data_IF_857818091443
#
_entry.id   IF_857818091443
#
_cell.length_a   1.000
_cell.length_b   1.000
_cell.length_c   1.000
_cell.angle_alpha   90.00
_cell.angle_beta   90.00
_cell.angle_gamma   90.00
#
_symmetry.space_group_name_H-M   'P 1'
#
loop_
_entity.id
_entity.type
_entity.pdbx_description
1 polymer ?
#
# COMPACT_ATOMS: atom_id res chain seq x y z
N UNK A 1 3.04 8.86 -5.31
CA UNK A 1 3.89 7.94 -6.66
C UNK A 1 2.68 7.61 -7.25
N UNK A 2 2.03 6.26 -6.33
CA UNK A 2 1.35 6.03 -7.27
C UNK A 2 -0.31 6.22 -7.69
N UNK A 3 -0.49 7.46 -7.16
CA UNK A 3 -1.98 8.25 -7.17
C UNK A 3 -2.90 7.67 -6.65
N UNK A 4 -2.56 7.39 -5.27
CA UNK A 4 -3.48 7.01 -4.66
C UNK A 4 -3.31 7.94 -3.16
N UNK A 5 -4.90 8.25 -2.46
CA UNK A 5 -4.47 9.20 -1.04
C UNK A 5 -3.82 8.56 0.11
N UNK A 6 -3.87 8.90 1.06
CA UNK A 6 -3.49 8.33 2.44
C UNK A 6 -4.86 8.73 3.39
N UNK A 7 -5.08 7.67 4.07
CA UNK A 7 -5.76 8.27 5.00
C UNK A 7 -5.34 8.72 6.39
N UNK A 8 -6.00 9.67 7.00
CA UNK A 8 -5.30 10.76 7.95
C UNK A 8 -4.53 11.92 7.99
N UNK A 9 -4.12 12.39 8.57
CA UNK A 9 -3.50 14.01 8.93
C UNK A 9 -1.80 13.71 9.19
N UNK A 10 -1.58 14.22 8.54
CA UNK A 10 0.28 14.25 8.27
C UNK A 10 0.69 14.31 9.61
N UNK A 11 0.29 15.01 10.65
CA UNK A 11 0.68 15.92 12.12
C UNK A 11 0.26 14.70 12.92
N UNK A 12 -0.79 13.54 12.67
CA UNK A 12 -1.07 12.64 13.66
C UNK A 12 -0.71 11.03 13.19
N UNK A 13 0.12 11.02 12.51
CA UNK A 13 -0.33 9.64 11.31
C UNK A 13 0.85 8.55 12.50
N UNK A 14 0.53 7.90 12.66
CA UNK A 14 1.34 6.81 13.31
C UNK A 14 2.65 6.14 11.98
N UNK A 15 3.62 6.06 12.44
CA UNK A 15 4.85 5.96 11.43
C UNK A 15 4.62 4.29 11.47
N UNK A 16 4.68 3.44 11.74
CA UNK A 16 4.30 1.89 12.01
C UNK A 16 3.01 1.61 10.63
N UNK A 17 1.86 2.47 11.10
CA UNK A 17 1.26 2.03 9.85
C UNK A 17 0.18 3.05 8.88
N UNK A 18 -0.03 3.07 8.00
CA UNK A 18 -0.18 3.87 6.97
C UNK A 18 -1.86 3.13 6.24
N UNK A 19 -2.77 4.14 6.77
CA UNK A 19 -3.94 4.00 6.08
C UNK A 19 -3.99 4.44 4.42
N UNK A 20 -4.66 3.63 3.50
CA UNK A 20 -4.68 4.53 2.02
C UNK A 20 -5.63 4.14 1.28
N UNK A 21 -6.15 4.52 1.14
CA UNK A 21 -7.40 5.16 0.51
C UNK A 21 -7.55 3.88 -1.07
N UNK A 22 -9.09 3.57 -0.67
CA UNK A 22 -9.40 2.64 -1.76
C UNK A 22 -9.71 3.27 -2.82
N UNK A 23 -9.14 3.00 -4.35
CA UNK A 23 -9.58 4.06 -5.29
C UNK A 23 -10.62 3.68 -6.05
N UNK A 24 -11.39 4.92 -6.29
CA UNK A 24 -12.53 4.49 -6.81
C UNK A 24 -12.78 3.32 -8.29
N UNK A 25 -13.90 2.38 -8.04
CA UNK A 25 -13.93 1.54 -9.13
C UNK A 25 -13.23 0.24 -8.73
N UNK A 26 -12.21 0.06 -7.62
CA UNK A 26 -11.41 -0.85 -7.28
C UNK A 26 -12.35 -1.70 -5.83
N UNK A 27 -11.84 -3.10 -6.27
CA UNK A 27 -12.83 -3.63 -5.15
C UNK A 27 -11.94 -4.09 -3.91
N UNK A 28 -11.93 -3.32 -2.97
CA UNK A 28 -10.94 -3.58 -1.91
C UNK A 28 -10.34 -4.83 -1.49
N UNK A 29 -11.56 -5.57 -1.33
CA UNK A 29 -11.47 -7.13 -0.48
C UNK A 29 -10.63 -8.38 -1.97
N UNK A 30 -10.93 -7.87 -2.97
CA UNK A 30 -10.46 -8.35 -4.19
C UNK A 30 -9.09 -8.29 -3.93
N UNK A 31 -8.23 -6.90 -4.17
CA UNK A 31 -7.48 -6.61 -4.16
C UNK A 31 -6.46 -7.35 -2.51
N UNK A 32 -6.80 -7.54 -1.27
CA UNK A 32 -6.58 -8.15 -0.89
C UNK A 32 -6.59 -9.23 -1.06
N UNK A 33 -7.51 -10.11 -1.00
CA UNK A 33 -7.53 -11.29 -1.45
C UNK A 33 -6.07 -12.05 -2.42
N UNK A 34 -6.04 -11.10 -3.25
CA UNK A 34 -4.57 -11.73 -4.66
C UNK A 34 -3.61 -11.13 -4.33
N UNK A 35 -2.93 -10.16 -3.28
CA UNK A 35 -1.95 -9.79 -2.28
C UNK A 35 -1.65 -11.11 -1.96
N UNK A 36 -2.39 -11.23 -0.68
CA UNK A 36 -2.56 -12.36 -0.04
C UNK A 36 -1.85 -14.00 -1.16
N UNK A 37 -2.89 -14.11 -1.75
CA UNK A 37 -2.95 -14.85 -2.85
C UNK A 37 -1.69 -15.76 -3.80
N UNK A 38 -1.15 -14.65 -4.54
CA UNK A 38 0.05 -14.20 -5.46
C UNK A 38 0.99 -13.80 -4.89
N UNK A 39 1.35 -12.88 -4.00
CA UNK A 39 2.29 -12.59 -3.07
C UNK A 39 3.07 -13.22 -1.83
N UNK A 40 1.44 -13.92 -1.15
CA UNK A 40 1.43 -14.03 0.27
C UNK A 40 1.92 -12.91 1.37
N UNK A 41 1.35 -11.81 0.62
CA UNK A 41 1.14 -10.47 1.46
C UNK A 41 -0.55 -9.93 1.94
N UNK A 42 -0.46 -9.95 3.05
CA UNK A 42 -1.35 -9.46 4.01
C UNK A 42 -1.31 -8.22 4.25
N UNK A 43 -2.91 -7.58 3.58
CA UNK A 43 -2.84 -5.81 4.11
C UNK A 43 -3.74 -5.81 4.95
N UNK A 44 -4.18 -5.02 6.12
CA UNK A 44 -5.33 -4.69 7.25
C UNK A 44 -6.33 -4.17 6.08
N UNK A 45 -7.73 -4.96 6.22
CA UNK A 45 -8.84 -3.99 6.18
C UNK A 45 -9.03 -3.16 7.14
N UNK A 46 -9.84 -2.20 7.24
CA UNK A 46 -10.52 -1.23 7.95
C UNK A 46 -12.14 -1.69 8.83
N UNK A 47 -12.73 -1.13 10.05
CA UNK A 47 -13.78 -1.61 10.48
C UNK A 47 -14.32 -0.48 10.28
N UNK A 48 -15.49 -0.75 10.74
CA UNK A 48 -16.94 0.08 10.83
C UNK A 48 -16.82 1.33 9.78
N UNK A 49 -16.74 2.34 9.80
CA UNK A 49 -17.38 3.24 8.89
C UNK A 49 -16.19 3.56 7.78
N UNK A 50 -15.14 3.06 7.85
CA UNK A 50 -14.33 2.77 6.93
C UNK A 50 -14.02 1.72 6.37
N UNK A 51 -14.72 0.45 6.42
CA UNK A 51 -15.15 -0.67 5.97
C UNK A 51 -15.34 -0.65 4.36
N UNK A 52 -14.21 -1.10 3.59
CA UNK A 52 -14.10 -0.84 2.27
C UNK A 52 -13.94 0.61 1.43
N UNK A 53 -13.47 1.25 2.37
CA UNK A 53 -12.68 2.73 1.81
C UNK A 53 -11.25 2.68 2.17
N UNK A 54 -10.75 1.75 3.32
CA UNK A 54 -9.31 2.17 3.44
C UNK A 54 -8.62 0.68 3.25
N UNK A 55 -7.71 0.92 3.15
CA UNK A 55 -6.59 -0.22 3.58
C UNK A 55 -5.91 -0.12 4.41
N UNK A 56 -5.12 -0.73 5.68
CA UNK A 56 -3.91 -0.54 6.46
C UNK A 56 -2.80 -1.42 6.16
N UNK A 57 -1.77 -0.34 5.72
CA UNK A 57 -0.29 -1.08 4.98
C UNK A 57 0.73 -0.93 6.72
N UNK A 58 0.86 -1.91 6.96
CA UNK A 58 1.30 -2.34 8.33
C UNK A 58 3.60 -2.53 8.05
N UNK A 59 4.29 -1.50 8.79
CA UNK A 59 5.63 -1.91 8.25
C UNK A 59 6.09 -1.34 10.14
N UNK A 60 6.21 -2.61 10.55
CA UNK A 60 6.27 -2.99 11.88
C UNK A 60 7.18 -4.10 12.04
N UNK A 61 7.96 -3.79 13.52
CA UNK A 61 9.04 -4.90 13.98
C UNK A 61 9.91 -5.29 12.93
N UNK A 62 9.86 -7.07 12.71
CA UNK A 62 10.74 -7.55 11.71
C UNK A 62 10.55 -7.05 10.15
N UNK A 63 8.96 -6.62 10.14
CA UNK A 63 8.42 -6.18 8.47
C UNK A 63 9.03 -4.80 8.17
N UNK A 64 9.68 -3.79 9.57
CA UNK A 64 9.88 -2.55 8.79
C UNK A 64 11.47 -2.66 8.32
N UNK A 65 11.49 -3.64 6.70
CA UNK A 65 12.81 -3.86 6.52
C UNK A 65 12.43 -2.91 4.82
N UNK A 66 13.73 -2.08 4.32
CA UNK A 66 13.87 -1.66 3.07
C UNK A 66 13.33 -2.47 2.26
N UNK A 67 13.84 -3.91 2.02
CA UNK A 67 13.42 -4.64 1.03
C UNK A 67 11.99 -4.82 1.09
N UNK A 68 11.22 -5.65 1.87
CA UNK A 68 9.69 -5.38 2.18
C UNK A 68 9.25 -4.77 2.01
N UNK A 69 8.98 -3.61 2.16
CA UNK A 69 8.44 -2.58 1.91
C UNK A 69 8.50 -2.27 0.33
N UNK A 70 10.00 -2.85 -0.68
CA UNK A 70 9.90 -2.57 -1.76
C UNK A 70 8.92 -3.95 -2.65
N UNK A 71 8.48 -5.16 -2.16
CA UNK A 71 8.29 -5.80 -2.33
C UNK A 71 6.73 -5.46 -2.15
N UNK A 72 6.41 -5.16 -1.08
CA UNK A 72 4.90 -5.01 -0.78
C UNK A 72 3.96 -4.04 -1.81
N UNK A 73 5.29 -2.87 -2.23
CA UNK A 73 4.83 -1.99 -3.21
C UNK A 73 4.91 -2.38 -4.09
N UNK A 74 5.67 -3.18 -5.07
CA UNK A 74 5.55 -3.62 -6.15
C UNK A 74 4.10 -4.61 -6.27
N UNK A 75 4.21 -5.44 -5.19
CA UNK A 75 3.00 -6.66 -5.14
C UNK A 75 1.37 -5.67 -5.62
N UNK A 76 1.22 -4.94 -4.62
CA UNK A 76 0.11 -4.03 -4.94
C UNK A 76 -0.31 -3.08 -6.31
N UNK A 77 1.22 -2.92 -6.33
CA UNK A 77 0.90 -2.01 -8.16
C UNK A 77 0.51 -2.86 -8.91
N UNK A 78 1.29 -4.35 -9.34
CA UNK A 78 0.96 -5.63 -9.75
C UNK A 78 -1.08 -5.49 -9.64
N UNK A 79 -1.07 -6.14 -8.64
CA UNK A 79 -2.58 -5.92 -8.35
C UNK A 79 -2.92 -5.29 -8.69
N UNK A 80 -3.21 -3.85 -8.29
CA UNK A 80 -3.73 -2.93 -8.92
C UNK A 80 -4.17 -2.82 -10.48
N UNK A 81 -2.74 -2.89 -11.21
CA UNK A 81 -2.94 -2.62 -12.22
C UNK A 81 -4.06 -3.88 -12.85
N UNK A 82 -4.00 -5.19 -12.35
CA UNK A 82 -5.00 -6.30 -12.69
C UNK A 82 -6.21 -6.12 -12.25
N UNK A 83 -7.02 -5.43 -11.29
CA UNK A 83 -8.03 -4.46 -11.24
C UNK A 83 -8.25 -3.22 -11.99
N UNK A 84 -8.14 -3.03 -12.94
CA UNK A 84 -8.19 -1.64 -13.57
C UNK A 84 -8.05 -0.39 -13.37
N UNK A 85 -6.92 -0.74 -12.08
CA UNK A 85 -6.46 0.85 -11.63
C UNK A 85 -4.54 0.93 -12.22
N UNK A 86 -4.31 1.93 -13.49
CA UNK A 86 -2.91 1.48 -13.80
C UNK A 86 -2.66 3.28 -13.47
N UNK A 87 -1.41 2.82 -12.03
CA UNK A 87 -0.55 3.35 -11.79
C UNK A 87 0.61 3.99 -12.39
N UNK A 88 1.41 4.59 -12.58
CA UNK A 88 2.97 4.84 -13.43
C UNK A 88 3.45 3.76 -13.08
N UNK A 89 4.28 3.40 -14.50
CA UNK A 89 5.01 2.05 -13.83
C UNK A 89 5.97 1.98 -13.61
N UNK A 90 6.62 1.57 -12.21
CA UNK A 90 7.71 1.64 -11.26
C UNK A 90 7.53 2.23 -10.02
N UNK A 91 6.71 4.01 -10.28
CA UNK A 91 6.74 4.90 -9.62
C UNK A 91 6.54 4.68 -8.32
N UNK A 92 6.17 3.28 -7.84
CA UNK A 92 6.03 3.24 -6.03
C UNK A 92 7.56 2.90 -5.98
N UNK A 93 8.32 1.92 -6.41
CA UNK A 93 9.81 1.72 -6.21
C UNK A 93 10.74 2.82 -5.72
N UNK A 94 10.64 3.70 -7.35
CA UNK A 94 11.59 4.51 -7.93
C UNK A 94 11.39 6.19 -6.28
N UNK A 95 9.97 6.11 -6.23
CA UNK A 95 9.53 6.82 -5.15
C UNK A 95 10.17 6.49 -3.80
N UNK A 96 9.87 5.02 -3.14
CA UNK A 96 10.60 4.60 -2.36
C UNK A 96 12.20 4.35 -2.20
N UNK A 97 12.88 4.31 -2.92
CA UNK A 97 14.20 4.44 -3.47
C UNK A 97 15.26 6.03 -3.01
N UNK A 98 14.66 6.39 -3.59
CA UNK A 98 14.73 8.04 -3.67
C UNK A 98 14.72 8.21 -1.83
N UNK A 99 14.35 8.10 -1.50
CA UNK A 99 13.77 8.19 -0.08
C UNK A 99 14.86 7.92 0.39
N UNK A 100 15.05 6.08 0.14
CA UNK A 100 16.04 5.27 1.30
C UNK A 100 17.35 6.05 1.02
N UNK A 101 17.64 6.70 -0.48
CA UNK A 101 18.95 7.35 -0.93
C UNK A 101 18.92 8.45 -0.38
N UNK A 102 18.14 9.46 -0.11
CA UNK A 102 17.94 10.49 0.80
C UNK A 102 18.64 10.24 1.90
N UNK A 103 18.11 9.08 2.74
CA UNK A 103 18.38 9.33 3.71
C UNK A 103 19.41 8.38 4.78
N UNK A 104 20.40 8.07 3.47
CA UNK A 104 21.58 7.19 3.62
C UNK A 104 22.59 8.21 3.83
#
# INVERSE_FOLDING_TARGET
AMGLSLYGQDAYRMTNVTGVYIPDGVDGERVRARMRGEFEIEIGTAFGPLAGKVWRIGAMGYNAMRHKVLITLGALEAVLRAEGYVPPPGAAIDAARAVYEAAS
#
